data_IF_932586163744
#
_entry.id   IF_932586163744
#
_cell.length_a   1.000
_cell.length_b   1.000
_cell.length_c   1.000
_cell.angle_alpha   90.00
_cell.angle_beta   90.00
_cell.angle_gamma   90.00
#
_symmetry.space_group_name_H-M   'P 1'
#
loop_
_entity.id
_entity.type
_entity.pdbx_description
1 polymer ?
#
# COMPACT_ATOMS: atom_id res chain seq x y z
N UNK A 1 -108.52 82.45 36.57
CA UNK A 1 -108.79 83.49 35.56
C UNK A 1 -109.30 83.29 34.48
N UNK A 2 -111.06 83.24 33.93
CA UNK A 2 -111.95 83.59 34.61
C UNK A 2 -111.42 85.29 33.94
N UNK A 3 -112.41 85.91 32.75
CA UNK A 3 -113.92 86.44 32.65
C UNK A 3 -113.60 86.94 31.80
N UNK A 4 -115.37 87.58 31.20
CA UNK A 4 -116.34 87.41 31.59
C UNK A 4 -117.15 87.64 30.13
N UNK A 5 -118.63 86.68 30.22
CA UNK A 5 -119.32 87.59 29.32
C UNK A 5 -120.50 87.85 30.49
N UNK A 6 -121.68 89.28 29.84
CA UNK A 6 -122.78 88.53 28.75
C UNK A 6 -122.91 90.10 27.96
N UNK A 7 -123.52 89.92 27.40
CA UNK A 7 -124.88 90.34 27.16
C UNK A 7 -125.68 90.56 25.90
N UNK A 8 -126.84 89.97 25.47
CA UNK A 8 -128.20 90.06 24.64
C UNK A 8 -128.99 91.32 25.55
N UNK A 9 -129.36 92.15 24.96
CA UNK A 9 -130.84 92.13 24.00
C UNK A 9 -131.41 93.40 23.55
N UNK A 10 -131.90 93.38 22.16
CA UNK A 10 -133.29 93.52 22.15
C UNK A 10 -133.89 94.88 21.98
N UNK A 11 -134.29 95.26 20.57
CA UNK A 11 -135.44 96.12 20.07
C UNK A 11 -135.67 97.60 20.10
N UNK A 12 -137.24 97.63 19.30
CA UNK A 12 -137.52 99.00 18.49
C UNK A 12 -136.99 99.51 17.70
N UNK A 13 -137.63 99.58 16.59
CA UNK A 13 -138.99 100.96 16.79
C UNK A 13 -139.73 100.36 15.55
N UNK A 14 -141.52 100.07 15.83
CA UNK A 14 -142.17 100.75 15.98
C UNK A 14 -142.82 101.46 14.95
N UNK A 15 -143.78 101.29 14.87
CA UNK A 15 -145.39 102.22 13.89
C UNK A 15 -144.97 103.11 12.47
N UNK A 16 -146.00 102.91 11.69
CA UNK A 16 -147.26 103.12 11.80
C UNK A 16 -147.62 103.43 10.67
N UNK A 17 -148.93 103.26 9.71
CA UNK A 17 -149.82 103.40 9.27
C UNK A 17 -149.84 103.89 7.87
N UNK A 18 -150.17 103.65 6.69
CA UNK A 18 -151.18 104.29 5.73
C UNK A 18 -152.44 103.42 5.18
N UNK A 19 -153.10 103.60 5.41
CA UNK A 19 -154.60 103.71 4.28
C UNK A 19 -154.65 103.34 3.14
N UNK A 20 -155.54 102.71 2.51
CA UNK A 20 -157.19 102.62 2.33
C UNK A 20 -157.45 103.93 1.84
N UNK A 21 -158.03 103.61 0.06
CA UNK A 21 -158.80 104.07 -0.82
C UNK A 21 -159.14 105.50 -0.78
N UNK A 22 -158.84 105.48 -2.27
CA UNK A 22 -160.47 105.86 -2.56
C UNK A 22 -160.16 106.61 -4.20
N UNK A 23 -160.73 106.39 -5.18
CA UNK A 23 -161.18 107.07 -6.57
C UNK A 23 -162.91 106.34 -7.20
N UNK A 24 -163.46 106.74 -7.83
CA UNK A 24 -163.75 108.12 -8.21
C UNK A 24 -165.25 107.98 -6.99
N UNK A 25 -165.91 109.24 -7.19
CA UNK A 25 -167.19 110.12 -7.51
C UNK A 25 -168.44 109.18 -8.16
N UNK A 26 -169.25 109.27 -7.94
CA UNK A 26 -170.60 108.65 -8.92
C UNK A 26 -170.84 110.00 -9.75
N UNK A 27 -171.03 109.22 -11.09
CA UNK A 27 -171.60 109.57 -12.37
C UNK A 27 -172.98 109.87 -12.37
N UNK A 28 -174.02 110.76 -12.77
CA UNK A 28 -174.89 111.64 -13.07
C UNK A 28 -175.58 110.45 -14.27
N UNK A 29 -176.58 110.05 -13.91
CA UNK A 29 -177.43 109.08 -14.78
C UNK A 29 -177.46 109.30 -16.04
N UNK A 30 -176.89 108.50 -16.43
CA UNK A 30 -177.75 107.50 -18.13
C UNK A 30 -177.81 106.80 -18.83
N UNK A 31 -178.80 106.25 -19.37
CA UNK A 31 -179.42 105.57 -19.87
C UNK A 31 -178.99 104.05 -20.39
N UNK A 32 -179.14 102.92 -19.62
CA UNK A 32 -178.40 101.41 -19.41
C UNK A 32 -179.04 100.72 -20.87
N UNK A 33 -178.77 99.60 -21.98
CA UNK A 33 -178.96 99.30 -23.20
C UNK A 33 -178.14 97.95 -22.92
N UNK A 34 -179.43 96.64 -22.82
CA UNK A 34 -178.75 96.00 -22.37
C UNK A 34 -178.84 94.63 -23.86
N UNK A 35 -177.81 94.28 -24.27
CA UNK A 35 -177.02 93.33 -25.31
C UNK A 35 -176.74 92.06 -24.69
N UNK A 36 -176.77 91.12 -25.96
CA UNK A 36 -176.44 89.47 -25.57
C UNK A 36 -176.53 89.03 -24.25
N UNK A 37 -177.96 88.77 -24.45
CA UNK A 37 -178.35 87.57 -22.95
C UNK A 37 -178.21 86.34 -23.32
N UNK A 38 -177.10 85.24 -22.74
CA UNK A 38 -176.96 84.10 -22.63
C UNK A 38 -177.10 83.66 -21.24
N UNK A 39 -177.86 82.35 -21.40
CA UNK A 39 -178.99 81.63 -19.84
C UNK A 39 -178.06 80.31 -20.36
N UNK A 40 -177.67 79.94 -19.48
CA UNK A 40 -177.37 78.72 -18.35
C UNK A 40 -177.74 78.36 -17.28
N UNK A 41 -177.88 77.18 -17.15
CA UNK A 41 -178.57 76.44 -15.79
C UNK A 41 -177.76 77.27 -14.49
N UNK A 42 -177.15 77.30 -14.56
CA UNK A 42 -176.41 78.17 -13.30
C UNK A 42 -176.46 79.79 -13.59
N UNK A 43 -177.47 80.34 -14.24
CA UNK A 43 -177.72 81.39 -14.08
C UNK A 43 -177.56 82.54 -15.74
N UNK A 44 -178.39 83.63 -15.94
CA UNK A 44 -178.15 84.42 -16.88
C UNK A 44 -176.91 85.28 -16.83
N UNK A 45 -175.97 85.80 -18.26
CA UNK A 45 -174.89 86.52 -18.66
C UNK A 45 -175.55 87.72 -19.45
N UNK A 46 -175.38 88.94 -19.53
CA UNK A 46 -175.65 89.96 -20.15
C UNK A 46 -174.90 91.05 -19.98
N UNK A 47 -174.53 91.92 -21.35
CA UNK A 47 -173.72 92.62 -21.38
C UNK A 47 -174.35 93.67 -21.36
N UNK A 48 -174.37 94.85 -20.26
CA UNK A 48 -175.25 95.95 -19.96
C UNK A 48 -173.76 97.33 -20.54
N UNK A 49 -174.30 98.09 -21.67
CA UNK A 49 -173.51 98.58 -22.05
C UNK A 49 -174.06 100.48 -21.02
N UNK A 50 -173.21 100.68 -20.61
CA UNK A 50 -173.58 101.95 -20.04
C UNK A 50 -173.40 103.57 -20.27
N UNK A 51 -172.30 103.25 -21.64
CA UNK A 51 -171.88 104.20 -22.35
C UNK A 51 -171.23 103.86 -24.03
N UNK A 52 -171.98 104.38 -24.94
CA UNK A 52 -170.81 103.84 -26.02
C UNK A 52 -169.09 104.39 -25.77
N UNK A 53 -168.32 103.84 -26.37
CA UNK A 53 -167.00 103.96 -25.96
C UNK A 53 -166.40 104.79 -26.99
N UNK A 54 -165.98 106.35 -26.26
CA UNK A 54 -165.65 107.41 -27.36
C UNK A 54 -164.45 106.94 -27.90
N UNK A 55 -164.75 106.91 -29.60
CA UNK A 55 -163.58 106.78 -30.15
C UNK A 55 -162.18 108.00 -30.29
N UNK A 56 -161.20 108.09 -29.72
CA UNK A 56 -160.08 108.42 -29.69
C UNK A 56 -158.60 107.96 -28.17
N UNK A 57 -158.18 107.04 -28.54
CA UNK A 57 -157.25 106.92 -27.61
C UNK A 57 -156.40 105.11 -28.00
N UNK A 58 -154.72 106.09 -27.84
CA UNK A 58 -154.14 105.24 -28.86
C UNK A 58 -153.40 104.30 -28.43
N UNK A 59 -153.66 102.45 -28.67
CA UNK A 59 -153.43 101.61 -27.76
C UNK A 59 -151.91 101.46 -27.13
N UNK A 60 -152.04 100.82 -26.00
CA UNK A 60 -150.80 101.03 -24.97
C UNK A 60 -149.63 100.43 -25.46
N UNK A 61 -148.43 101.12 -25.85
CA UNK A 61 -147.24 100.00 -26.03
C UNK A 61 -147.15 98.83 -25.16
N UNK A 62 -146.84 97.65 -26.10
CA UNK A 62 -147.04 96.62 -25.46
C UNK A 62 -145.48 96.34 -25.07
N UNK A 63 -145.42 95.51 -23.75
CA UNK A 63 -144.84 95.31 -22.78
C UNK A 63 -143.60 94.41 -23.42
N UNK A 64 -142.57 94.43 -23.67
CA UNK A 64 -141.19 93.92 -24.33
C UNK A 64 -141.36 92.79 -22.99
N UNK A 65 -141.51 91.40 -23.65
CA UNK A 65 -141.42 90.48 -22.69
C UNK A 65 -140.26 90.57 -21.81
N UNK A 66 -139.46 90.18 -21.07
CA UNK A 66 -138.10 89.88 -20.67
C UNK A 66 -137.88 88.56 -21.39
N UNK A 67 -136.74 88.90 -22.15
CA UNK A 67 -135.92 87.53 -23.47
C UNK A 67 -136.05 86.82 -22.61
N UNK A 68 -136.83 85.68 -22.67
CA UNK A 68 -136.62 84.36 -22.21
C UNK A 68 -135.49 83.74 -22.33
N UNK A 69 -135.17 83.15 -20.99
CA UNK A 69 -133.69 82.98 -20.84
C UNK A 69 -133.75 81.53 -21.75
N UNK A 70 -132.18 81.33 -22.19
CA UNK A 70 -132.31 80.44 -23.21
C UNK A 70 -132.11 79.26 -22.64
N UNK A 71 -132.56 78.24 -23.05
CA UNK A 71 -131.93 76.79 -22.21
C UNK A 71 -130.90 76.62 -21.70
N UNK A 72 -130.22 76.90 -22.63
CA UNK A 72 -128.64 77.26 -22.18
C UNK A 72 -128.15 78.01 -20.94
N UNK A 73 -128.28 79.22 -21.28
CA UNK A 73 -128.52 80.07 -20.09
C UNK A 73 -128.61 79.83 -18.67
N UNK A 74 -130.22 78.71 -18.55
CA UNK A 74 -130.14 78.08 -17.59
C UNK A 74 -129.12 77.19 -16.93
N UNK A 75 -129.01 76.35 -17.99
CA UNK A 75 -127.99 74.98 -18.11
C UNK A 75 -126.66 76.05 -17.03
N UNK A 76 -126.44 76.61 -17.91
CA UNK A 76 -125.23 77.55 -17.63
C UNK A 76 -125.07 78.07 -15.79
N UNK A 77 -126.38 78.74 -15.48
CA UNK A 77 -126.26 79.33 -13.92
C UNK A 77 -126.55 78.12 -12.78
N UNK A 78 -127.22 76.93 -13.26
CA UNK A 78 -127.37 75.50 -12.54
C UNK A 78 -126.15 74.89 -12.47
N UNK A 79 -125.41 75.09 -13.74
CA UNK A 79 -123.92 74.69 -13.61
C UNK A 79 -122.77 75.16 -12.49
N UNK A 80 -123.19 76.76 -12.80
CA UNK A 80 -122.41 77.58 -11.90
C UNK A 80 -122.49 77.49 -10.13
N UNK A 81 -124.27 77.58 -10.30
CA UNK A 81 -124.57 76.95 -8.68
C UNK A 81 -124.03 75.72 -8.39
N UNK A 82 -123.68 74.56 -8.69
CA UNK A 82 -123.23 73.50 -8.55
C UNK A 82 -121.55 73.44 -8.44
N UNK A 83 -121.04 74.16 -9.17
CA UNK A 83 -119.36 74.94 -9.52
C UNK A 83 -119.19 75.26 -7.84
N UNK A 84 -119.97 76.52 -7.49
CA UNK A 84 -119.62 76.98 -5.99
C UNK A 84 -120.36 76.14 -4.79
N UNK A 85 -121.21 75.15 -5.63
CA UNK A 85 -121.54 74.02 -4.24
C UNK A 85 -120.28 73.37 -3.96
N UNK A 86 -119.54 72.98 -4.81
CA UNK A 86 -118.02 71.79 -4.78
C UNK A 86 -116.95 72.54 -4.90
N UNK A 87 -117.13 74.06 -4.62
CA UNK A 87 -116.08 74.76 -4.11
C UNK A 87 -116.07 75.26 -2.97
N UNK A 88 -116.94 75.15 -2.21
CA UNK A 88 -117.19 75.34 -0.76
C UNK A 88 -117.29 74.46 -0.12
N UNK A 89 -117.20 72.91 -0.85
CA UNK A 89 -117.32 71.69 -0.09
C UNK A 89 -115.49 71.11 -0.20
N UNK A 90 -115.04 71.89 -1.45
CA UNK A 90 -113.82 71.46 -1.61
C UNK A 90 -112.79 72.12 -0.54
N UNK A 91 -113.27 73.54 -0.10
CA UNK A 91 -112.80 74.58 0.16
C UNK A 91 -112.91 74.06 2.03
N UNK A 92 -114.06 73.44 2.54
CA UNK A 92 -114.66 72.52 3.75
C UNK A 92 -113.29 71.28 3.79
N UNK A 93 -113.30 70.44 2.93
CA UNK A 93 -112.47 69.39 2.92
C UNK A 93 -111.41 69.83 2.95
N UNK A 94 -110.43 70.63 2.07
CA UNK A 94 -109.66 71.23 2.63
C UNK A 94 -108.74 71.66 3.69
N UNK A 95 -109.53 72.07 4.54
CA UNK A 95 -109.56 72.84 5.85
C UNK A 95 -109.30 72.06 7.16
N UNK A 96 -110.25 70.90 6.70
CA UNK A 96 -110.18 69.92 7.24
C UNK A 96 -108.80 68.63 7.26
N UNK A 97 -108.63 68.81 5.88
CA UNK A 97 -107.41 68.16 5.79
C UNK A 97 -106.20 68.97 6.30
N UNK A 98 -106.04 69.97 6.35
CA UNK A 98 -105.13 71.06 6.91
C UNK A 98 -104.86 70.64 8.26
N UNK A 99 -106.00 70.32 8.95
CA UNK A 99 -105.94 69.85 10.67
C UNK A 99 -105.61 68.79 10.92
N UNK A 100 -106.02 67.78 10.33
CA UNK A 100 -105.32 66.48 10.27
C UNK A 100 -104.05 66.14 9.52
N UNK A 101 -103.80 67.09 9.25
CA UNK A 101 -102.37 67.22 8.73
C UNK A 101 -101.07 68.03 9.49
N UNK A 102 -101.76 68.50 9.97
CA UNK A 102 -101.07 69.23 11.58
C UNK A 102 -100.96 68.10 12.86
N UNK A 103 -102.23 67.77 13.04
CA UNK A 103 -102.12 67.31 13.98
C UNK A 103 -100.93 65.55 13.57
N UNK A 104 -100.77 64.66 12.76
CA UNK A 104 -100.25 64.24 12.14
C UNK A 104 -99.11 64.39 12.45
N UNK A 105 -98.30 66.06 11.75
CA UNK A 105 -97.28 66.53 12.07
C UNK A 105 -96.89 66.88 13.59
N UNK A 106 -97.44 66.86 14.45
CA UNK A 106 -97.74 67.11 15.50
C UNK A 106 -97.42 65.84 16.15
N UNK A 107 -97.80 64.48 16.34
CA UNK A 107 -97.91 63.27 16.47
C UNK A 107 -96.61 62.76 15.79
N UNK A 108 -95.98 63.11 15.06
CA UNK A 108 -94.81 62.41 14.14
C UNK A 108 -93.54 62.92 15.02
N UNK A 109 -93.95 64.46 15.40
CA UNK A 109 -92.88 65.47 15.95
C UNK A 109 -92.36 65.07 17.40
N UNK A 110 -93.86 64.60 17.92
CA UNK A 110 -93.87 64.34 19.66
C UNK A 110 -92.73 62.71 19.74
N UNK A 111 -93.43 61.68 18.51
CA UNK A 111 -92.88 60.12 18.49
C UNK A 111 -91.01 60.60 18.03
N UNK A 112 -90.63 61.46 16.84
CA UNK A 112 -89.30 61.68 17.15
C UNK A 112 -88.46 62.45 18.26
N UNK A 113 -89.14 63.27 18.68
CA UNK A 113 -88.38 63.64 19.84
C UNK A 113 -87.96 62.83 21.17
N UNK A 114 -89.15 61.81 21.11
CA UNK A 114 -88.95 60.76 22.18
C UNK A 114 -88.35 59.54 21.81
N UNK A 115 -88.18 59.52 20.49
CA UNK A 115 -87.27 58.49 20.08
C UNK A 115 -85.85 58.94 20.07
N UNK A 116 -85.29 60.36 19.55
CA UNK A 116 -84.12 61.04 19.60
C UNK A 116 -83.78 60.72 21.51
N UNK A 117 -84.62 61.11 22.08
CA UNK A 117 -84.36 61.06 23.60
C UNK A 117 -84.20 59.31 24.33
N UNK A 118 -84.41 58.62 23.39
CA UNK A 118 -84.19 57.62 24.07
C UNK A 118 -83.12 56.81 23.36
N UNK A 119 -82.82 57.37 22.11
CA UNK A 119 -81.14 56.71 20.96
C UNK A 119 -80.17 57.58 21.51
N UNK A 120 -80.29 58.81 22.01
CA UNK A 120 -79.73 59.91 22.60
C UNK A 120 -78.96 59.19 24.33
N UNK A 121 -80.14 58.85 25.31
CA UNK A 121 -79.73 58.32 26.37
C UNK A 121 -78.91 56.78 26.37
N UNK A 122 -79.79 56.27 25.88
CA UNK A 122 -78.98 54.90 24.65
C UNK A 122 -77.33 54.76 24.94
N UNK A 123 -76.83 55.41 23.55
CA UNK A 123 -76.23 55.85 23.54
C UNK A 123 -74.72 56.74 24.59
N UNK A 124 -75.11 57.60 25.00
CA UNK A 124 -74.86 58.33 26.65
C UNK A 124 -74.14 56.64 27.59
N UNK A 125 -75.63 55.87 27.81
CA UNK A 125 -75.44 54.85 28.67
C UNK A 125 -73.76 53.75 27.93
N UNK A 126 -73.99 53.43 26.52
CA UNK A 126 -73.17 52.53 26.23
C UNK A 126 -71.75 53.17 26.32
N UNK A 127 -71.99 54.41 25.93
CA UNK A 127 -70.48 55.44 25.65
C UNK A 127 -69.53 55.30 27.32
N UNK A 128 -70.60 55.19 28.67
CA UNK A 128 -70.36 55.34 29.83
C UNK A 128 -69.86 54.14 30.67
N UNK A 129 -70.34 52.93 29.98
CA UNK A 129 -69.89 51.29 29.97
C UNK A 129 -68.70 50.78 29.33
N UNK A 130 -68.57 51.37 28.03
CA UNK A 130 -67.35 51.55 27.44
C UNK A 130 -65.96 51.84 28.46
N UNK A 131 -66.24 53.73 28.00
CA UNK A 131 -65.13 54.28 28.95
C UNK A 131 -64.63 53.74 30.36
N UNK A 132 -65.99 52.81 31.01
CA UNK A 132 -65.32 52.65 32.22
C UNK A 132 -65.03 50.36 32.27
N UNK A 133 -65.21 50.26 31.07
CA UNK A 133 -64.64 49.03 30.84
C UNK A 133 -63.20 49.35 30.47
N UNK A 134 -62.90 50.28 29.44
CA UNK A 134 -61.73 50.82 29.31
C UNK A 134 -60.96 51.38 30.08
N UNK A 135 -61.30 52.02 30.96
CA UNK A 135 -60.51 52.51 32.04
C UNK A 135 -59.77 51.04 32.95
N UNK A 136 -61.00 50.13 32.91
CA UNK A 136 -61.05 49.15 33.78
C UNK A 136 -59.67 48.30 33.36
N UNK A 137 -59.75 48.07 31.76
CA UNK A 137 -58.95 47.11 31.22
C UNK A 137 -57.28 48.09 31.16
N UNK A 138 -57.54 49.50 30.89
CA UNK A 138 -55.92 50.12 31.08
C UNK A 138 -55.29 50.06 32.15
N UNK A 139 -56.17 49.88 33.44
CA UNK A 139 -55.31 49.63 34.93
C UNK A 139 -55.25 48.40 35.13
N UNK A 140 -55.78 47.47 34.85
CA UNK A 140 -55.16 45.80 34.67
C UNK A 140 -54.23 45.95 33.67
N UNK A 141 -54.02 46.47 32.42
CA UNK A 141 -52.76 46.20 31.45
C UNK A 141 -51.69 46.97 32.18
N UNK A 142 -51.76 48.05 33.02
CA UNK A 142 -50.76 48.96 33.53
C UNK A 142 -50.00 48.37 35.11
N UNK A 143 -50.86 47.26 35.25
CA UNK A 143 -50.60 46.55 36.93
C UNK A 143 -49.71 45.23 35.97
N UNK A 144 -50.41 44.78 34.71
CA UNK A 144 -49.72 43.71 34.68
C UNK A 144 -48.23 44.05 33.80
N UNK A 145 -48.09 44.98 33.01
CA UNK A 145 -46.82 45.98 32.20
C UNK A 145 -45.44 45.60 33.99
N UNK A 146 -45.76 46.30 34.95
CA UNK A 146 -44.96 46.54 35.93
C UNK A 146 -44.80 45.34 36.50
N UNK A 147 -45.74 44.36 36.77
CA UNK A 147 -45.68 42.52 37.15
C UNK A 147 -43.92 42.41 35.96
N UNK A 148 -44.63 42.39 35.08
CA UNK A 148 -43.64 41.77 33.31
C UNK A 148 -42.17 42.43 33.67
N UNK A 149 -42.11 44.00 33.51
CA UNK A 149 -41.28 44.56 33.68
C UNK A 149 -40.12 44.25 34.56
N UNK A 150 -40.45 44.32 36.21
CA UNK A 150 -39.77 43.05 37.57
C UNK A 150 -39.66 41.78 37.11
N UNK A 151 -40.17 41.04 36.45
CA UNK A 151 -39.40 39.70 36.02
C UNK A 151 -38.51 39.93 35.19
N UNK A 152 -39.05 40.76 34.44
CA UNK A 152 -37.74 40.98 33.47
C UNK A 152 -36.68 41.48 34.07
N UNK A 153 -36.63 42.51 35.29
CA UNK A 153 -35.59 42.85 35.67
C UNK A 153 -35.20 41.53 36.60
N UNK A 154 -35.11 41.29 37.16
CA UNK A 154 -35.19 39.81 37.86
C UNK A 154 -34.31 38.70 37.01
N UNK A 155 -34.93 38.75 35.84
CA UNK A 155 -34.16 37.29 34.88
C UNK A 155 -32.90 37.99 34.41
N UNK A 156 -32.42 39.53 34.08
CA UNK A 156 -31.83 40.01 33.60
C UNK A 156 -30.56 39.94 34.77
N UNK A 157 -30.84 39.78 36.24
CA UNK A 157 -30.04 40.53 37.53
C UNK A 157 -29.66 38.69 37.27
N UNK A 158 -30.22 37.65 37.52
CA UNK A 158 -30.29 36.15 37.24
C UNK A 158 -28.87 36.32 36.39
N UNK A 159 -29.86 36.39 35.03
CA UNK A 159 -28.28 36.36 33.91
C UNK A 159 -27.00 36.69 34.21
N UNK A 160 -26.81 38.11 34.54
CA UNK A 160 -25.87 38.62 34.95
C UNK A 160 -24.85 38.19 36.14
N UNK A 161 -25.64 37.66 36.89
CA UNK A 161 -24.88 36.40 38.08
C UNK A 161 -24.73 35.11 37.60
N UNK A 162 -25.33 34.71 36.66
CA UNK A 162 -25.09 33.61 35.67
C UNK A 162 -23.60 33.92 34.67
N UNK A 163 -23.75 34.72 34.39
CA UNK A 163 -22.44 35.31 33.47
C UNK A 163 -20.79 35.60 34.22
N UNK A 164 -20.80 36.29 35.30
CA UNK A 164 -20.15 36.75 36.59
C UNK A 164 -19.35 35.34 36.89
N UNK A 165 -20.55 34.34 37.07
CA UNK A 165 -20.11 33.08 37.79
C UNK A 165 -19.30 32.57 36.85
N UNK A 166 -19.84 32.61 35.53
CA UNK A 166 -18.81 32.02 34.33
C UNK A 166 -17.92 32.38 34.25
N UNK A 167 -17.48 33.50 34.07
CA UNK A 167 -16.23 34.73 33.90
C UNK A 167 -15.01 34.41 34.86
N UNK A 168 -15.52 34.37 36.02
CA UNK A 168 -14.59 33.84 37.38
C UNK A 168 -14.42 32.80 36.79
N UNK A 169 -14.85 31.40 36.60
CA UNK A 169 -14.39 30.00 36.57
C UNK A 169 -13.76 30.10 35.40
N UNK A 170 -14.37 30.61 34.26
CA UNK A 170 -13.02 30.94 33.40
C UNK A 170 -11.74 30.72 33.40
N UNK A 171 -11.90 32.30 34.13
CA UNK A 171 -10.69 32.77 34.41
C UNK A 171 -9.69 32.10 35.79
N UNK A 172 -10.48 30.93 36.43
CA UNK A 172 -10.00 30.31 37.23
C UNK A 172 -9.25 28.67 36.32
N UNK A 173 -10.38 28.36 35.26
CA UNK A 173 -9.47 27.74 34.80
C UNK A 173 -8.49 27.81 33.62
N UNK A 174 -8.71 28.78 33.37
CA UNK A 174 -7.20 29.46 32.46
C UNK A 174 -6.08 29.82 32.85
N UNK A 175 -5.95 30.15 34.38
CA UNK A 175 -5.10 30.34 35.39
C UNK A 175 -4.51 28.60 35.80
N UNK A 176 -5.07 27.88 35.83
CA UNK A 176 -4.69 26.18 36.48
C UNK A 176 -4.09 26.00 34.89
N UNK A 177 -5.00 26.05 34.12
CA UNK A 177 -4.36 25.49 32.30
C UNK A 177 -2.84 25.96 31.97
N UNK A 178 -2.55 27.38 32.80
CA UNK A 178 -1.33 28.14 32.54
C UNK A 178 -0.84 27.89 33.14
N UNK A 179 -0.62 27.48 34.54
CA UNK A 179 0.34 26.84 35.29
C UNK A 179 0.49 25.45 35.29
N UNK A 180 -0.05 24.08 34.76
CA UNK A 180 0.68 23.25 34.25
C UNK A 180 0.89 22.97 32.97
N UNK A 181 0.64 24.09 31.97
CA UNK A 181 1.47 24.40 30.73
C UNK A 181 2.93 24.81 31.25
N UNK A 182 3.03 26.06 32.16
CA UNK A 182 4.28 26.20 32.74
C UNK A 182 4.87 24.92 33.62
N UNK A 183 4.53 23.87 34.01
CA UNK A 183 5.12 22.55 34.65
C UNK A 183 5.60 22.12 33.88
N UNK A 184 4.45 21.57 32.69
CA UNK A 184 5.13 20.82 32.09
C UNK A 184 6.26 20.52 31.35
N UNK A 185 6.30 22.40 30.58
CA UNK A 185 7.09 22.84 30.08
C UNK A 185 8.92 22.61 30.55
N UNK A 186 8.74 23.67 32.09
CA UNK A 186 10.28 23.51 32.76
C UNK A 186 10.43 22.41 32.75
N UNK A 187 9.40 20.93 33.09
CA UNK A 187 9.86 19.15 33.29
C UNK A 187 10.10 19.28 31.67
N UNK A 188 9.93 19.43 30.74
CA UNK A 188 10.19 19.32 29.58
C UNK A 188 11.89 19.47 29.14
N UNK A 189 12.03 20.84 29.38
CA UNK A 189 13.41 21.28 29.66
C UNK A 189 14.46 20.95 30.48
N UNK A 190 13.78 20.71 31.54
CA UNK A 190 14.88 19.30 32.73
C UNK A 190 15.02 18.15 31.31
N UNK A 191 14.11 17.73 31.13
CA UNK A 191 14.30 16.23 30.42
C UNK A 191 15.19 16.47 28.96
N UNK A 192 15.02 17.43 28.61
CA UNK A 192 15.69 17.70 27.06
C UNK A 192 17.12 18.12 27.51
N UNK A 193 17.82 18.94 28.46
CA UNK A 193 18.80 18.53 29.16
C UNK A 193 19.78 17.42 29.36
N UNK A 194 18.81 16.77 30.33
CA UNK A 194 19.46 15.18 30.48
C UNK A 194 19.86 14.49 28.92
N UNK A 195 18.82 14.74 28.49
CA UNK A 195 18.72 13.85 26.83
C UNK A 195 20.07 14.70 26.02
N UNK A 196 20.26 15.54 26.50
CA UNK A 196 21.76 16.26 25.28
C UNK A 196 22.94 16.00 26.25
N UNK A 197 22.94 15.42 27.68
CA UNK A 197 23.99 15.08 28.44
C UNK A 197 24.47 13.34 27.98
N UNK A 198 23.20 12.83 28.21
CA UNK A 198 23.65 11.56 27.46
C UNK A 198 23.53 11.48 26.37
N UNK A 199 23.65 11.67 25.40
CA UNK A 199 24.13 11.98 23.71
C UNK A 199 25.27 12.81 23.34
N UNK A 200 26.16 13.46 24.46
CA UNK A 200 27.32 14.14 24.89
C UNK A 200 27.75 12.80 25.29
N UNK A 201 27.77 12.11 26.29
CA UNK A 201 27.93 11.11 27.10
C UNK A 201 28.19 9.53 25.90
N UNK A 202 27.79 9.60 25.32
CA UNK A 202 27.75 8.26 23.97
C UNK A 202 28.16 8.67 23.06
N UNK A 203 28.41 10.37 22.34
CA UNK A 203 29.66 10.82 21.61
C UNK A 203 30.66 10.46 22.55
N UNK A 204 31.10 11.03 23.53
CA UNK A 204 32.46 10.77 23.88
C UNK A 204 32.50 9.10 24.39
N UNK A 205 31.86 8.35 24.73
CA UNK A 205 32.09 6.63 24.84
C UNK A 205 32.67 6.66 22.98
N UNK A 206 31.84 6.32 22.23
CA UNK A 206 32.02 6.53 20.74
C UNK A 206 33.27 7.06 20.24
N UNK A 207 33.69 8.41 20.86
CA UNK A 207 35.25 8.85 20.45
C UNK A 207 36.01 7.84 21.31
N UNK A 208 36.04 7.30 21.98
CA UNK A 208 37.19 6.17 22.98
C UNK A 208 36.95 5.15 22.30
N UNK A 209 35.73 4.23 21.67
CA UNK A 209 35.65 3.27 21.37
C UNK A 209 36.29 3.36 19.76
N UNK A 210 36.17 4.42 18.90
CA UNK A 210 36.35 4.75 17.67
C UNK A 210 38.26 4.54 17.98
N UNK A 211 39.07 5.44 18.85
CA UNK A 211 40.26 5.52 19.72
C UNK A 211 41.17 4.31 19.51
N UNK A 212 40.27 3.54 20.54
CA UNK A 212 40.51 1.98 21.24
C UNK A 212 40.61 1.29 19.51
N UNK A 213 39.71 1.08 18.43
CA UNK A 213 39.48 0.52 17.24
C UNK A 213 40.98 0.83 16.68
N UNK A 214 41.10 2.00 16.43
CA UNK A 214 42.30 2.08 15.58
C UNK A 214 43.63 2.18 16.30
N UNK A 215 43.78 1.36 17.39
CA UNK A 215 45.08 1.19 18.09
C UNK A 215 45.17 -0.38 17.69
N UNK A 216 43.90 -0.99 17.82
CA UNK A 216 43.90 -2.53 17.83
C UNK A 216 44.37 -2.73 16.05
N UNK A 217 43.58 -1.79 15.41
CA UNK A 217 44.12 -2.36 13.37
C UNK A 217 46.26 -1.54 13.66
N UNK A 218 46.20 -0.71 14.24
CA UNK A 218 47.51 -0.87 14.56
C UNK A 218 48.26 -2.04 14.84
N UNK A 219 47.94 -2.37 15.86
CA UNK A 219 48.44 -3.46 16.25
C UNK A 219 48.48 -4.78 15.42
N UNK A 220 47.66 -4.90 14.77
CA UNK A 220 47.12 -6.25 14.06
C UNK A 220 47.90 -6.02 12.77
N UNK A 221 48.47 -4.95 11.98
CA UNK A 221 48.95 -4.54 11.05
C UNK A 221 50.34 -4.20 11.60
N UNK A 222 50.54 -4.15 12.82
CA UNK A 222 52.30 -4.44 12.99
C UNK A 222 52.64 -5.93 13.24
N UNK A 223 51.77 -6.59 13.90
CA UNK A 223 51.53 -8.30 13.76
C UNK A 223 51.60 -8.90 12.65
N UNK A 224 51.39 -8.49 11.53
CA UNK A 224 50.83 -9.26 9.80
C UNK A 224 52.15 -8.89 9.93
N UNK A 225 53.02 -7.82 9.14
CA UNK A 225 54.04 -6.89 8.83
C UNK A 225 55.36 -7.85 9.79
N UNK A 226 54.89 -8.03 10.86
CA UNK A 226 56.52 -9.37 11.38
C UNK A 226 56.75 -10.46 11.51
N UNK A 227 54.88 -10.68 10.56
CA UNK A 227 54.73 -12.49 10.76
C UNK A 227 55.34 -12.35 9.09
N UNK A 228 55.05 -11.64 8.42
CA UNK A 228 56.01 -11.48 6.57
C UNK A 228 57.32 -11.12 6.89
N UNK A 229 57.52 -10.09 7.93
CA UNK A 229 59.28 -10.05 7.80
C UNK A 229 59.74 -11.75 8.43
N UNK A 230 59.28 -12.60 9.45
CA UNK A 230 59.95 -13.59 9.77
C UNK A 230 59.65 -14.90 8.26
N UNK A 231 58.96 -14.64 7.90
CA UNK A 231 58.25 -15.87 6.75
C UNK A 231 59.28 -15.00 5.42
N UNK A 232 59.84 -14.17 5.17
CA UNK A 232 61.06 -14.01 4.41
C UNK A 232 62.22 -14.26 5.01
N UNK A 233 62.20 -13.63 6.02
CA UNK A 233 63.49 -14.18 6.70
C UNK A 233 64.10 -15.73 6.39
N UNK A 234 62.72 -16.74 7.04
CA UNK A 234 62.99 -18.25 6.91
C UNK A 234 62.64 -18.35 5.39
N UNK A 235 62.18 -17.89 4.43
CA UNK A 235 62.40 -17.76 2.68
C UNK A 235 63.96 -17.95 2.54
N UNK A 236 64.48 -17.00 2.76
CA UNK A 236 66.23 -16.97 2.16
C UNK A 236 66.72 -17.66 3.52
N UNK A 237 66.66 -18.21 4.66
CA UNK A 237 67.58 -19.23 4.95
C UNK A 237 67.35 -20.60 4.38
N UNK A 238 65.83 -20.78 3.92
CA UNK A 238 65.53 -21.88 2.96
C UNK A 238 66.26 -22.13 1.64
N UNK A 239 66.25 -20.76 0.77
CA UNK A 239 66.85 -20.39 0.00
C UNK A 239 68.10 -20.93 -0.28
N UNK A 240 68.66 -20.32 0.68
CA UNK A 240 70.46 -20.84 0.86
C UNK A 240 70.60 -22.01 1.23
N UNK A 241 69.92 -22.47 1.95
CA UNK A 241 70.21 -24.13 2.37
C UNK A 241 69.74 -24.94 1.00
N UNK A 242 69.05 -24.30 0.30
CA UNK A 242 68.79 -25.22 -1.15
C UNK A 242 69.96 -25.24 -1.98
N UNK A 243 70.24 -23.87 -2.44
CA UNK A 243 71.69 -23.61 -3.08
C UNK A 243 72.83 -24.29 -2.49
N UNK A 244 72.97 -24.46 -1.00
CA UNK A 244 74.00 -25.59 -0.67
C UNK A 244 73.89 -27.07 -1.12
N UNK A 245 72.62 -27.41 -1.08
CA UNK A 245 72.07 -28.75 -1.77
C UNK A 245 72.04 -28.47 -3.17
N UNK A 246 72.03 -27.86 -3.83
CA UNK A 246 72.44 -27.69 -5.53
C UNK A 246 74.03 -28.34 -5.58
N UNK A 247 74.41 -27.01 -4.58
CA UNK A 247 76.25 -27.06 -5.02
C UNK A 247 76.68 -28.72 -4.46
N UNK A 248 76.09 -29.60 -3.35
CA UNK A 248 76.68 -30.57 -2.91
C UNK A 248 76.71 -31.56 -4.14
N UNK A 249 75.39 -31.27 -4.52
CA UNK A 249 74.94 -32.52 -6.02
C UNK A 249 75.37 -32.23 -6.78
N UNK A 250 75.91 -30.69 -7.17
CA UNK A 250 76.61 -30.39 -8.84
C UNK A 250 78.16 -31.10 -8.23
N UNK A 251 78.72 -30.98 -7.06
CA UNK A 251 79.88 -31.45 -6.39
C UNK A 251 79.77 -33.50 -6.28
N UNK A 252 79.18 -33.96 -6.11
CA UNK A 252 78.55 -35.07 -5.90
C UNK A 252 78.55 -35.66 -7.98
N UNK A 253 78.34 -35.03 -8.14
CA UNK A 253 77.58 -35.21 -10.30
C UNK A 253 79.42 -35.06 -10.39
N UNK A 254 80.11 -33.89 -10.32
CA UNK A 254 81.72 -34.16 -10.57
C UNK A 254 82.76 -35.16 -9.84
N UNK A 255 82.20 -35.66 -8.73
CA UNK A 255 83.15 -36.81 -8.14
C UNK A 255 82.88 -37.91 -9.18
N UNK A 256 81.44 -38.25 -9.55
CA UNK A 256 81.24 -39.31 -10.03
C UNK A 256 81.68 -39.10 -11.48
N UNK A 257 81.80 -37.53 -12.28
CA UNK A 257 82.59 -37.97 -13.19
C UNK A 257 83.94 -37.75 -13.30
N UNK A 258 84.17 -37.66 -12.24
CA UNK A 258 85.85 -37.99 -12.08
C UNK A 258 86.25 -39.26 -11.56
N UNK A 259 85.63 -40.12 -10.91
CA UNK A 259 86.10 -41.57 -10.29
C UNK A 259 85.09 -42.15 -11.83
N UNK A 260 84.44 -41.94 -13.30
CA UNK A 260 83.92 -42.05 -14.01
C UNK A 260 85.45 -42.34 -15.15
N UNK A 261 86.29 -41.01 -15.07
CA UNK A 261 87.05 -40.65 -15.84
C UNK A 261 88.37 -41.38 -15.20
N UNK A 262 88.65 -41.52 -14.14
CA UNK A 262 89.66 -42.36 -13.40
C UNK A 262 89.14 -44.20 -13.60
N UNK A 263 88.12 -44.46 -13.67
CA UNK A 263 88.29 -46.05 -13.93
C UNK A 263 88.45 -45.83 -15.50
N UNK A 264 88.02 -45.00 -16.12
CA UNK A 264 88.33 -45.15 -17.78
C UNK A 264 89.94 -45.13 -18.16
N UNK A 265 90.62 -44.64 -17.40
CA UNK A 265 91.95 -44.44 -17.36
C UNK A 265 92.59 -45.68 -16.77
N UNK A 266 92.25 -45.98 -15.62
CA UNK A 266 92.57 -47.18 -15.20
C UNK A 266 92.05 -48.83 -16.25
N UNK A 267 91.07 -48.60 -16.69
CA UNK A 267 90.47 -49.34 -17.89
C UNK A 267 91.75 -49.29 -19.19
N UNK A 268 92.12 -48.26 -19.42
CA UNK A 268 93.38 -48.12 -20.40
C UNK A 268 94.71 -48.36 -20.20
N UNK A 269 94.61 -48.35 -18.74
CA UNK A 269 96.44 -48.50 -18.17
C UNK A 269 96.48 -50.71 -18.10
N UNK A 270 95.02 -50.96 -17.84
CA UNK A 270 95.09 -52.71 -17.79
C UNK A 270 95.09 -53.11 -19.02
N UNK A 271 94.30 -52.35 -19.63
CA UNK A 271 94.15 -53.12 -21.29
C UNK A 271 95.92 -52.38 -21.85
N UNK A 272 97.19 -51.15 -21.98
CA UNK A 272 98.01 -51.34 -21.77
C UNK A 272 98.53 -52.44 -21.32
N UNK A 273 98.87 -52.82 -20.01
CA UNK A 273 99.27 -53.66 -19.59
C UNK A 273 99.14 -55.12 -20.27
N UNK A 274 97.63 -55.51 -20.02
CA UNK A 274 97.42 -56.55 -21.36
C UNK A 274 98.34 -57.16 -22.12
N UNK A 275 98.02 -55.62 -22.97
CA UNK A 275 98.96 -55.48 -24.38
C UNK A 275 100.79 -56.08 -23.72
N UNK A 276 101.17 -55.11 -23.19
CA UNK A 276 102.42 -55.86 -22.90
C UNK A 276 102.49 -57.41 -22.54
N UNK A 277 102.04 -57.83 -21.46
CA UNK A 277 101.77 -58.86 -21.26
C UNK A 277 101.85 -59.95 -22.34
N UNK A 278 100.81 -59.75 -23.02
CA UNK A 278 100.48 -60.30 -24.38
C UNK A 278 102.29 -60.38 -25.12
N UNK A 279 102.36 -59.14 -25.24
CA UNK A 279 104.02 -59.16 -26.11
C UNK A 279 105.16 -60.00 -25.37
N UNK A 280 105.28 -60.12 -23.76
CA UNK A 280 105.81 -60.99 -22.94
C UNK A 280 105.46 -62.25 -23.19
N UNK A 281 104.34 -62.87 -23.50
CA UNK A 281 104.09 -64.10 -23.67
C UNK A 281 104.53 -64.39 -24.95
N UNK A 282 104.41 -63.36 -25.87
CA UNK A 282 104.42 -64.14 -27.47
C UNK A 282 106.58 -63.77 -28.04
N UNK A 283 107.24 -63.37 -26.69
CA UNK A 283 108.57 -63.61 -26.81
C UNK A 283 109.14 -64.39 -26.28
N UNK A 284 108.11 -65.38 -24.67
CA UNK A 284 108.49 -66.38 -24.01
C UNK A 284 107.84 -67.34 -24.92
N UNK A 285 107.18 -67.16 -26.09
CA UNK A 285 106.79 -68.58 -26.64
C UNK A 285 107.76 -68.59 -27.93
N UNK A 286 108.44 -67.10 -28.59
CA UNK A 286 108.90 -67.48 -29.45
C UNK A 286 110.96 -67.78 -28.74
N UNK A 287 111.17 -67.24 -27.66
CA UNK A 287 112.41 -68.25 -26.63
C UNK A 287 111.91 -69.93 -26.41
N UNK A 288 111.11 -69.93 -26.64
CA UNK A 288 110.48 -71.20 -26.52
C UNK A 288 110.87 -72.01 -27.73
N UNK A 289 110.34 -71.56 -29.00
CA UNK A 289 111.08 -72.09 -30.24
C UNK A 289 112.23 -71.85 -30.47
N UNK A 290 113.02 -71.00 -29.79
CA UNK A 290 114.24 -71.19 -30.29
C UNK A 290 114.82 -72.12 -29.72
N UNK A 291 114.41 -72.43 -28.00
CA UNK A 291 115.08 -73.76 -27.40
C UNK A 291 114.82 -75.05 -28.28
N UNK A 292 113.70 -75.28 -28.43
CA UNK A 292 113.06 -76.03 -29.25
C UNK A 292 113.86 -76.34 -30.59
N UNK A 293 113.82 -75.59 -31.43
CA UNK A 293 115.43 -74.90 -32.64
C UNK A 293 116.60 -75.85 -31.91
N UNK A 294 117.07 -75.46 -30.75
CA UNK A 294 118.87 -75.48 -30.75
C UNK A 294 118.85 -76.97 -29.97
N UNK A 295 117.38 -77.59 -29.19
CA UNK A 295 117.36 -78.93 -28.80
C UNK A 295 117.49 -79.95 -30.15
N UNK A 296 116.40 -79.44 -31.49
CA UNK A 296 116.73 -79.98 -32.79
C UNK A 296 118.38 -80.13 -33.35
N UNK A 297 118.59 -79.43 -32.79
CA UNK A 297 119.81 -79.10 -33.87
C UNK A 297 120.98 -80.35 -32.76
N UNK A 298 121.13 -80.64 -31.29
CA UNK A 298 121.63 -81.41 -30.66
C UNK A 298 121.53 -82.87 -30.72
N UNK A 299 120.04 -82.85 -31.23
CA UNK A 299 119.78 -84.12 -31.66
C UNK A 299 120.52 -84.85 -32.33
N UNK A 300 120.33 -83.94 -33.95
CA UNK A 300 121.04 -84.32 -34.78
C UNK A 300 122.46 -84.43 -34.90
N UNK A 301 123.21 -83.73 -34.03
CA UNK A 301 124.73 -84.06 -34.01
C UNK A 301 125.16 -85.31 -32.71
N UNK A 302 123.72 -85.59 -32.15
CA UNK A 302 124.05 -86.96 -31.43
C UNK A 302 123.57 -88.53 -32.26
N UNK A 303 122.87 -88.24 -32.96
CA UNK A 303 122.18 -88.95 -34.29
C UNK A 303 123.73 -89.21 -35.35
N UNK A 304 124.75 -88.73 -35.79
CA UNK A 304 125.63 -88.56 -36.31
C UNK A 304 127.46 -89.09 -35.40
N UNK A 305 127.51 -88.74 -33.99
CA UNK A 305 127.92 -89.21 -32.82
C UNK A 305 127.62 -91.08 -32.70
N UNK A 306 126.51 -91.46 -33.12
CA UNK A 306 126.36 -92.66 -32.44
C UNK A 306 126.67 -93.38 -33.86
N UNK A 307 126.27 -92.99 -34.77
CA UNK A 307 127.32 -94.04 -36.17
C UNK A 307 128.52 -93.90 -36.42
N UNK A 308 129.41 -93.03 -35.69
CA UNK A 308 130.84 -93.13 -35.46
C UNK A 308 131.45 -94.17 -34.63
N UNK A 309 130.36 -94.26 -33.87
CA UNK A 309 130.73 -95.57 -32.67
C UNK A 309 130.19 -96.80 -33.46
N UNK A 310 129.44 -97.01 -33.70
CA UNK A 310 129.09 -98.49 -34.41
C UNK A 310 130.50 -98.97 -35.71
N UNK A 311 130.51 -98.36 -36.39
CA UNK A 311 131.53 -98.26 -36.99
C UNK A 311 133.04 -98.77 -36.14
N UNK A 312 133.50 -98.22 -35.65
CA UNK A 312 134.13 -98.78 -34.40
C UNK A 312 134.44 -99.90 -33.92
N UNK A 313 133.36 -100.14 -33.59
CA UNK A 313 133.14 -101.17 -32.69
C UNK A 313 132.82 -102.78 -33.83
N UNK A 314 132.71 -102.61 -35.06
CA UNK A 314 132.76 -103.65 -35.80
C UNK A 314 134.23 -104.02 -36.55
N UNK A 315 135.39 -103.21 -36.32
CA UNK A 315 136.74 -103.67 -36.46
C UNK A 315 137.17 -104.22 -35.00
N UNK A 316 136.78 -103.55 -33.86
CA UNK A 316 137.05 -104.39 -32.84
C UNK A 316 136.66 -105.78 -32.55
N UNK A 317 135.83 -106.44 -33.11
CA UNK A 317 135.34 -107.57 -32.84
C UNK A 317 135.82 -108.40 -33.69
N UNK A 318 136.17 -107.95 -35.23
CA UNK A 318 136.78 -108.72 -36.44
C UNK A 318 138.15 -109.40 -35.91
N UNK A 319 139.24 -108.34 -35.25
CA UNK A 319 140.58 -108.41 -34.50
C UNK A 319 140.37 -109.72 -33.64
N UNK A 320 139.67 -109.75 -32.80
CA UNK A 320 139.58 -110.59 -31.27
C UNK A 320 139.43 -111.90 -32.30
N UNK A 321 138.47 -112.36 -33.49
CA UNK A 321 138.44 -113.80 -33.94
C UNK A 321 139.17 -114.45 -34.70
N UNK A 322 140.19 -113.50 -35.19
CA UNK A 322 141.74 -113.95 -35.54
C UNK A 322 142.88 -114.76 -34.26
N UNK A 323 143.28 -114.10 -33.39
CA UNK A 323 143.79 -114.40 -32.57
C UNK A 323 143.47 -115.74 -31.84
N UNK A 324 141.67 -115.97 -31.88
CA UNK A 324 141.53 -117.07 -30.99
C UNK A 324 141.92 -117.95 -32.03
N UNK A 325 141.51 -118.44 -33.01
CA UNK A 325 141.91 -119.09 -34.49
C UNK A 325 143.79 -120.05 -34.35
N UNK A 326 144.58 -118.83 -33.61
CA UNK A 326 146.09 -119.25 -33.65
C UNK A 326 146.48 -120.13 -31.94
N UNK A 327 145.71 -119.81 -31.02
CA UNK A 327 145.84 -120.69 -29.85
C UNK A 327 144.98 -122.23 -30.32
N UNK A 328 144.28 -122.22 -30.66
CA UNK A 328 143.77 -123.71 -30.92
C UNK A 328 144.52 -124.51 -31.74
N UNK A 329 145.51 -124.05 -32.20
CA UNK A 329 146.23 -124.86 -33.37
C UNK A 329 147.59 -125.31 -32.40
N UNK A 330 148.03 -124.04 -31.33
CA UNK A 330 149.50 -124.74 -30.54
C UNK A 330 148.81 -125.79 -29.85
N UNK A 331 147.87 -125.93 -28.81
CA UNK A 331 147.41 -127.11 -28.08
C UNK A 331 147.40 -128.13 -29.08
N UNK A 332 147.12 -128.58 -30.37
CA UNK A 332 146.85 -129.84 -30.74
C UNK A 332 147.98 -130.66 -30.87
N UNK A 333 149.27 -129.85 -31.13
CA UNK A 333 150.62 -130.37 -31.05
C UNK A 333 151.44 -130.83 -29.89
N UNK A 334 151.04 -130.42 -28.64
CA UNK A 334 151.44 -130.77 -27.45
C UNK A 334 150.58 -132.41 -27.30
N UNK A 335 149.83 -132.15 -27.44
CA UNK A 335 148.40 -133.73 -26.95
C UNK A 335 149.75 -134.55 -27.77
N UNK A 336 150.10 -134.41 -29.27
CA UNK A 336 150.81 -135.93 -29.86
C UNK A 336 151.76 -136.04 -29.40
N UNK A 337 153.01 -134.68 -28.11
CA UNK A 337 153.80 -135.32 -27.86
C UNK A 337 154.29 -136.49 -26.72
N UNK A 338 152.81 -136.21 -25.87
CA UNK A 338 152.53 -136.81 -24.32
C UNK A 338 152.23 -138.40 -24.80
N UNK A 339 151.44 -138.36 -26.02
CA UNK A 339 151.31 -139.57 -26.37
C UNK A 339 152.46 -140.85 -26.65
N UNK A 340 153.48 -140.69 -27.17
CA UNK A 340 154.72 -141.08 -27.24
C UNK A 340 155.82 -141.36 -25.85
N UNK A 341 155.60 -140.56 -25.07
CA UNK A 341 156.19 -140.87 -24.04
C UNK A 341 155.66 -142.31 -23.01
N UNK A 342 154.13 -142.48 -23.24
CA UNK A 342 153.71 -144.00 -22.19
C UNK A 342 153.79 -144.92 -23.39
N UNK A 343 154.61 -144.81 -24.36
CA UNK A 343 154.45 -146.02 -24.89
C UNK A 343 155.95 -147.03 -24.70
N UNK A 344 156.71 -146.18 -24.61
CA UNK A 344 158.35 -146.45 -24.60
C UNK A 344 158.16 -147.10 -22.69
N UNK A 345 157.36 -146.74 -21.81
CA UNK A 345 157.38 -147.27 -20.52
C UNK A 345 156.93 -148.26 -20.43
N UNK A 346 155.60 -149.07 -21.32
CA UNK A 346 155.45 -150.30 -20.99
C UNK A 346 156.08 -151.45 -21.77
N UNK A 347 157.38 -151.05 -22.25
CA UNK A 347 157.83 -152.09 -22.99
C UNK A 347 159.32 -152.75 -21.46
N UNK A 348 159.70 -151.46 -20.82
CA UNK A 348 160.47 -151.63 -19.74
C UNK A 348 159.70 -152.92 -18.75
N UNK A 349 158.50 -152.74 -18.59
CA UNK A 349 158.01 -154.12 -17.34
C UNK A 349 157.52 -154.93 -17.95
N UNK A 350 157.43 -155.46 -18.90
CA UNK A 350 158.03 -156.58 -19.79
C UNK A 350 158.91 -157.62 -19.59
N UNK A 351 160.05 -156.92 -19.54
CA UNK A 351 161.25 -157.54 -19.45
C UNK A 351 161.85 -158.12 -17.75
N UNK A 352 161.64 -157.07 -16.92
CA UNK A 352 161.20 -157.25 -15.41
C UNK A 352 160.55 -158.80 -14.76
N UNK A 353 159.25 -159.09 -15.56
CA UNK A 353 158.53 -160.50 -15.79
C UNK A 353 159.10 -161.62 -15.85
N UNK A 354 160.17 -161.63 -16.83
CA UNK A 354 161.25 -162.96 -16.96
C UNK A 354 162.26 -163.26 -16.16
N UNK A 355 162.52 -161.95 -15.82
CA UNK A 355 163.68 -162.79 -14.73
C UNK A 355 162.99 -163.09 -13.00
N UNK A 356 161.87 -163.17 -12.48
CA UNK A 356 161.33 -163.31 -11.36
C UNK A 356 160.62 -164.76 -11.81
N UNK A 357 160.16 -165.52 -12.65
CA UNK A 357 159.82 -166.63 -12.88
C UNK A 357 160.44 -167.92 -13.24
N UNK A 358 161.86 -167.53 -13.32
CA UNK A 358 162.86 -168.41 -13.26
C UNK A 358 163.63 -168.88 -11.82
N UNK A 359 163.17 -167.61 -10.61
CA UNK A 359 163.50 -167.75 -9.41
C UNK A 359 162.57 -168.71 -8.53
N UNK A 360 161.03 -168.96 -8.63
CA UNK A 360 160.12 -169.34 -7.86
C UNK A 360 159.81 -170.91 -8.17
N UNK A 361 160.55 -171.63 -8.89
CA UNK A 361 159.54 -173.18 -8.91
C UNK A 361 161.30 -173.79 -8.81
N UNK A 362 162.40 -173.98 -7.89
CA UNK A 362 163.19 -173.83 -7.21
C UNK A 362 163.36 -174.48 -5.79
N UNK A 363 162.29 -173.84 -5.24
CA UNK A 363 162.13 -174.20 -3.52
C UNK A 363 160.61 -174.47 -3.30
N UNK A 364 160.23 -175.48 -3.55
CA UNK A 364 159.14 -175.97 -2.66
C UNK A 364 158.80 -177.80 -2.82
N UNK A 365 160.24 -178.23 -3.15
CA UNK A 365 160.17 -179.73 -2.96
C UNK A 365 161.11 -180.09 -2.30
N UNK A 366 161.36 -180.42 -1.01
CA UNK A 366 162.18 -181.16 -0.28
C UNK A 366 163.30 -180.12 -0.10
N UNK A 367 163.18 -180.19 1.80
CA UNK A 367 163.21 -180.61 2.97
C UNK A 367 163.59 -180.36 3.87
N UNK A 368 162.86 -180.74 5.16
CA UNK A 368 163.37 -180.29 6.70
C UNK A 368 163.81 -179.14 7.20
N UNK A 369 162.99 -178.63 8.69
CA UNK A 369 163.03 -178.94 10.29
C UNK A 369 163.40 -178.53 10.70
N UNK A 370 163.36 -177.90 11.50
CA UNK A 370 162.53 -178.79 12.94
C UNK A 370 162.07 -177.43 13.83
N UNK A 371 160.85 -177.55 14.18
CA UNK A 371 160.06 -178.15 15.33
C UNK A 371 158.67 -179.28 15.60
N UNK A 372 159.92 -180.71 15.93
CA UNK A 372 158.89 -181.36 15.99
C UNK A 372 158.74 -182.72 14.67
#
# INVERSE_FOLDING_TARGET
MWCLLPDIPTSYLNFTTLNKMASPAKTDKKSTEIRCEEKSRGGMSYEVILAEPSADKPDPPTPVSPKSMTAEEIAQKLQLAEERRKSMEASRLATVGERMSRLEEASRKREETNAAFVSATQAALEDKLDATSSNREAYLNGLRAKITDHLNNVDNVRKQLDAQTNDLRQTIEDKLRSAEVNRTENMGKMLEKLKEHEEYAQKVRLGHEDAIRKLEDRIQSKLVLASANRDTELMKKLETLREHSSKISEAQELVNKKMETMRLQREQEVAAKDERLRKISEKKVFQRQESVKSNSEKLEQALENRNKEEEELKKQTNEKMRQKLQSAEQNRMELMAEKNKKKEENDRRAELVRANKERLMAEVKNDTASSG
#
